data_IF_391413338598
#
_entry.id   IF_391413338598
#
_cell.length_a   1.000
_cell.length_b   1.000
_cell.length_c   1.000
_cell.angle_alpha   90.00
_cell.angle_beta   90.00
_cell.angle_gamma   90.00
#
_symmetry.space_group_name_H-M   'P 1'
#
loop_
_entity.id
_entity.type
_entity.pdbx_description
1 polymer ?
#
# COMPACT_ATOMS: atom_id res chain seq x y z
N UNK A 1 6.44 -11.14 -0.84
CA UNK A 1 5.25 -9.80 -1.05
C UNK A 1 6.36 -9.15 0.23
N UNK A 2 6.69 -7.48 0.64
CA UNK A 2 6.87 -6.69 1.42
C UNK A 2 5.90 -6.31 1.97
N UNK A 3 5.29 -5.82 3.04
CA UNK A 3 4.52 -4.89 3.68
C UNK A 3 5.06 -4.20 4.43
N UNK A 4 4.53 -2.73 4.08
CA UNK A 4 5.44 -1.48 5.52
C UNK A 4 3.82 -1.23 5.82
N UNK A 5 3.76 -0.84 7.10
CA UNK A 5 2.83 0.01 8.24
C UNK A 5 3.25 1.13 8.71
N UNK A 6 3.05 2.11 8.86
CA UNK A 6 3.11 3.10 9.56
C UNK A 6 3.38 4.64 9.26
N UNK A 7 4.03 5.50 10.19
CA UNK A 7 3.84 6.48 9.94
C UNK A 7 4.79 7.01 8.48
N UNK A 8 4.51 7.95 7.43
CA UNK A 8 5.23 8.26 6.45
C UNK A 8 5.87 9.16 6.70
N UNK A 9 7.45 8.08 6.66
CA UNK A 9 8.81 9.11 7.27
C UNK A 9 9.41 9.81 5.58
N UNK A 10 8.74 9.89 4.31
CA UNK A 10 9.49 10.39 3.46
C UNK A 10 8.16 11.78 3.59
N UNK A 11 7.46 11.84 4.01
CA UNK A 11 6.89 13.26 4.65
C UNK A 11 7.62 14.40 5.24
N UNK A 12 8.72 13.80 6.28
CA UNK A 12 9.38 14.53 6.90
C UNK A 12 10.96 14.41 6.44
N UNK A 13 11.74 13.76 5.74
CA UNK A 13 12.53 13.26 5.15
C UNK A 13 13.01 12.86 3.86
N UNK A 14 14.13 13.06 2.90
CA UNK A 14 14.37 12.70 1.62
C UNK A 14 14.72 11.04 2.38
N UNK A 15 15.14 10.22 0.74
CA UNK A 15 15.28 8.86 0.97
C UNK A 15 16.27 8.42 1.98
N UNK A 16 17.31 7.59 1.83
CA UNK A 16 18.18 7.57 1.60
C UNK A 16 18.50 7.26 0.11
N UNK A 17 20.01 7.60 -0.39
CA UNK A 17 20.07 7.02 -2.06
C UNK A 17 20.10 5.48 -1.69
N UNK A 18 18.85 5.13 -3.25
CA UNK A 18 18.27 4.34 -3.34
C UNK A 18 19.23 3.12 -4.48
N UNK A 19 19.96 2.01 -5.23
CA UNK A 19 20.80 1.02 -5.34
C UNK A 19 19.32 0.67 -6.34
N UNK A 20 20.46 0.67 -8.05
CA UNK A 20 19.47 -0.14 -8.55
C UNK A 20 19.14 -1.81 -8.07
N UNK A 21 18.08 -2.16 -8.90
CA UNK A 21 17.87 -3.88 -8.95
C UNK A 21 18.80 -4.34 -9.10
N UNK A 22 19.38 -5.82 -8.70
CA UNK A 22 20.67 -6.39 -9.48
C UNK A 22 20.43 -7.11 -10.43
N UNK A 23 21.09 -7.23 -11.52
CA UNK A 23 20.55 -7.84 -12.93
C UNK A 23 19.71 -8.99 -12.32
N UNK A 24 19.04 -9.62 -13.03
CA UNK A 24 17.63 -10.70 -12.78
C UNK A 24 17.65 -10.77 -11.87
N UNK A 25 17.09 -9.41 -11.20
CA UNK A 25 16.44 -9.70 -9.36
C UNK A 25 14.53 -9.98 -9.95
N UNK A 26 13.96 -10.88 -8.74
CA UNK A 26 12.66 -11.17 -9.07
C UNK A 26 11.97 -10.04 -8.57
N UNK A 27 11.09 -9.82 -9.43
CA UNK A 27 10.07 -8.93 -9.10
C UNK A 27 9.67 -9.38 -7.64
N UNK A 28 9.30 -7.88 -7.30
CA UNK A 28 9.05 -7.68 -6.15
C UNK A 28 7.11 -6.79 -5.74
N UNK A 29 6.33 -7.80 -5.27
CA UNK A 29 5.02 -6.96 -4.72
C UNK A 29 5.28 -6.12 -3.37
N UNK A 30 4.64 -5.18 -3.58
CA UNK A 30 4.64 -4.37 -2.08
C UNK A 30 3.04 -3.97 -1.93
N UNK A 31 3.23 -3.84 -0.11
CA UNK A 31 1.30 -2.91 0.45
C UNK A 31 2.32 -2.10 1.15
N UNK A 32 1.76 -0.94 1.40
CA UNK A 32 2.49 0.23 1.78
C UNK A 32 1.26 1.14 2.75
N UNK A 33 0.88 0.88 3.48
CA UNK A 33 0.14 1.35 4.66
C UNK A 33 0.48 2.91 5.60
N UNK A 34 0.65 3.72 4.46
CA UNK A 34 1.36 5.21 5.23
C UNK A 34 0.46 6.34 4.71
N UNK A 35 0.52 7.31 5.50
CA UNK A 35 -0.06 8.84 5.08
C UNK A 35 0.37 8.98 3.14
N UNK A 36 -0.84 9.09 2.23
CA UNK A 36 0.06 9.65 1.08
C UNK A 36 0.66 8.51 0.34
N UNK A 37 0.95 7.35 0.83
CA UNK A 37 1.63 6.46 0.23
C UNK A 37 2.30 6.36 -1.12
N UNK A 38 1.06 6.54 -1.92
CA UNK A 38 1.22 6.29 -3.33
C UNK A 38 1.83 7.40 -3.98
N UNK A 39 2.27 8.72 -3.34
CA UNK A 39 2.61 9.65 -3.82
C UNK A 39 4.06 9.67 -3.86
N UNK A 40 4.56 9.22 -2.39
CA UNK A 40 5.56 9.62 -1.83
C UNK A 40 6.76 8.06 -2.15
N UNK A 41 6.14 7.42 -1.92
CA UNK A 41 7.04 5.98 -2.71
C UNK A 41 7.21 5.67 -3.93
N UNK A 42 6.08 6.23 -5.20
CA UNK A 42 6.27 6.16 -6.14
C UNK A 42 7.24 6.12 -6.99
N UNK A 43 8.39 6.97 -7.04
CA UNK A 43 9.61 6.96 -7.71
C UNK A 43 10.28 5.43 -7.11
N UNK A 44 10.38 5.93 -5.85
CA UNK A 44 11.10 4.58 -5.25
C UNK A 44 10.90 3.25 -5.89
N UNK A 45 9.21 2.72 -5.99
CA UNK A 45 9.20 1.93 -6.40
C UNK A 45 9.14 1.44 -7.59
N UNK A 46 8.99 2.53 -8.90
CA UNK A 46 9.58 2.20 -10.28
C UNK A 46 11.01 2.02 -10.15
N UNK A 47 12.24 2.97 -9.58
CA UNK A 47 13.88 2.71 -9.74
C UNK A 47 13.90 1.05 -8.84
N UNK A 48 12.99 0.72 -8.13
CA UNK A 48 13.18 -0.74 -7.79
C UNK A 48 12.75 -1.91 -8.49
N UNK A 49 11.56 -1.45 -9.72
CA UNK A 49 11.03 -2.60 -10.06
C UNK A 49 10.03 -3.04 -9.43
N UNK A 50 9.25 -2.65 -8.59
CA UNK A 50 8.45 -3.35 -7.74
C UNK A 50 7.29 -3.00 -8.21
N UNK A 51 5.94 -3.70 -7.82
CA UNK A 51 4.89 -3.48 -7.81
C UNK A 51 4.18 -3.16 -7.07
N UNK A 52 3.19 -2.38 -6.86
CA UNK A 52 2.40 -1.79 -5.72
C UNK A 52 1.24 -2.67 -5.70
N UNK A 53 0.88 -3.40 -5.04
CA UNK A 53 -0.36 -4.06 -4.89
C UNK A 53 -1.57 -3.02 -3.71
N UNK A 54 -1.09 -2.45 -2.78
CA UNK A 54 -1.92 -1.55 -2.51
C UNK A 54 -1.18 -0.21 -1.74
N UNK A 55 -1.41 1.30 -2.02
CA UNK A 55 -0.92 1.99 -0.97
C UNK A 55 -2.20 3.08 -1.13
N UNK A 56 -1.97 4.45 -0.33
CA UNK A 56 -2.81 4.99 0.39
C UNK A 56 -2.86 6.79 -0.67
N UNK A 57 -4.28 7.12 -1.24
CA UNK A 57 -3.73 8.58 -1.72
C UNK A 57 -3.77 9.31 -0.63
N UNK A 58 -3.92 9.66 0.96
CA UNK A 58 -4.48 10.59 1.83
C UNK A 58 -4.34 10.30 3.15
N UNK A 59 -4.14 11.21 3.78
CA UNK A 59 -4.05 10.54 5.56
C UNK A 59 -5.38 9.62 5.98
N UNK A 60 -4.40 8.84 6.99
CA UNK A 60 -5.21 7.53 7.16
C UNK A 60 -4.27 7.18 8.57
N UNK A 61 -4.75 6.54 9.01
CA UNK A 61 -4.42 5.35 10.24
C UNK A 61 -4.25 4.00 9.87
N UNK A 62 -2.76 4.05 9.68
CA UNK A 62 -2.10 2.58 9.56
C UNK A 62 -2.39 1.61 10.41
N UNK A 63 -3.04 0.71 10.28
CA UNK A 63 -3.65 -0.34 11.19
C UNK A 63 -3.63 -1.66 10.90
N UNK A 64 -3.57 -2.55 11.43
CA UNK A 64 -2.91 -4.38 11.70
C UNK A 64 -4.37 -4.55 10.50
N UNK A 65 -5.98 -4.30 11.48
CA UNK A 65 -7.08 -4.74 10.88
C UNK A 65 -7.02 -4.23 8.78
N UNK A 66 -6.42 -3.53 8.53
CA UNK A 66 -6.37 -3.40 7.16
C UNK A 66 -5.59 -3.81 6.33
N UNK A 67 -4.31 -4.09 6.98
CA UNK A 67 -3.63 -5.01 6.19
C UNK A 67 -3.43 -6.30 6.38
N UNK A 68 -4.38 -7.09 7.76
CA UNK A 68 -5.06 -8.20 7.56
C UNK A 68 -5.58 -8.36 6.27
N UNK A 69 -7.33 -7.75 6.55
CA UNK A 69 -8.05 -7.94 5.67
C UNK A 69 -7.38 -7.46 3.88
N UNK A 70 -6.08 -7.11 3.90
CA UNK A 70 -5.67 -6.51 2.33
C UNK A 70 -5.10 -8.27 1.87
N UNK A 71 -4.11 -8.63 2.88
CA UNK A 71 -3.37 -9.85 2.66
C UNK A 71 -4.07 -11.63 2.30
N UNK A 72 -5.14 -11.28 3.56
CA UNK A 72 -6.02 -12.45 3.71
C UNK A 72 -7.09 -12.41 1.96
N UNK A 73 -7.31 -10.89 1.51
CA UNK A 73 -7.98 -11.06 0.02
C UNK A 73 -6.99 -11.35 -1.02
N UNK A 74 -5.48 -10.74 -1.05
CA UNK A 74 -4.85 -11.14 -2.05
C UNK A 74 -4.76 -13.09 -1.74
N UNK A 75 -4.15 -13.38 -1.11
CA UNK A 75 -3.60 -14.54 -0.55
C UNK A 75 -4.71 -15.83 -0.95
N UNK A 76 -6.19 -15.32 -1.10
CA UNK A 76 -7.03 -16.03 -1.17
C UNK A 76 -7.84 -16.12 -3.17
N UNK A 77 -6.81 -15.10 -3.59
CA UNK A 77 -6.51 -15.34 -5.05
C UNK A 77 -7.36 -14.25 -5.50
N UNK A 78 -7.54 -13.37 -4.60
CA UNK A 78 -8.57 -12.14 -4.91
C UNK A 78 -8.03 -11.16 -6.06
N UNK A 79 -8.22 -10.49 -6.54
CA UNK A 79 -7.60 -9.03 -7.54
C UNK A 79 -7.23 -8.32 -6.86
N UNK A 80 -6.58 -6.96 -7.36
CA UNK A 80 -5.68 -5.98 -6.76
C UNK A 80 -7.06 -5.10 -6.40
N UNK A 81 -8.03 -4.90 -7.38
CA UNK A 81 -9.04 -4.21 -6.95
C UNK A 81 -10.14 -5.14 -5.78
N UNK A 82 -10.25 -6.35 -5.50
CA UNK A 82 -11.25 -6.87 -4.49
C UNK A 82 -9.94 -6.55 -3.42
N UNK A 83 -8.62 -6.69 -3.12
CA UNK A 83 -7.15 -6.83 -2.15
C UNK A 83 -7.92 -5.24 -1.75
N UNK A 84 -7.98 -4.00 -2.79
CA UNK A 84 -8.28 -2.93 -2.24
C UNK A 84 -9.56 -2.42 -1.71
N UNK A 85 -10.48 -3.77 -1.90
CA UNK A 85 -11.82 -3.07 -1.93
C UNK A 85 -12.09 -3.75 -0.10
N UNK A 86 -11.67 -4.67 0.15
CA UNK A 86 -11.21 -5.44 1.54
C UNK A 86 -10.74 -4.52 2.32
N UNK A 87 -9.34 -4.02 2.13
CA UNK A 87 -8.98 -3.05 2.93
C UNK A 87 -9.41 -1.43 3.08
N UNK A 88 -9.96 -1.08 2.50
CA UNK A 88 -11.24 0.23 2.25
C UNK A 88 -12.52 -0.59 3.22
N UNK A 89 -13.17 -1.41 2.95
CA UNK A 89 -14.32 -2.17 3.93
C UNK A 89 -13.47 -2.25 5.12
N UNK A 90 -12.57 -3.05 5.60
CA UNK A 90 -11.98 -3.52 6.70
C UNK A 90 -11.78 -2.09 7.59
N UNK A 91 -11.01 -1.15 7.14
CA UNK A 91 -10.89 1.01 7.30
C UNK A 91 -12.36 1.21 7.51
N UNK A 92 -13.02 1.02 6.64
CA UNK A 92 -14.60 1.83 7.30
C UNK A 92 -15.13 1.19 8.45
N UNK A 93 -14.67 0.02 8.47
CA UNK A 93 -15.53 -0.72 9.98
C UNK A 93 -15.01 -0.17 11.17
N UNK A 94 -13.77 -0.63 11.21
CA UNK A 94 -12.53 -0.09 12.40
C UNK A 94 -12.60 1.15 12.94
N UNK A 95 -12.33 2.52 11.69
CA UNK A 95 -12.23 3.46 11.96
C UNK A 95 -13.83 4.59 11.78
N UNK A 96 -14.93 3.78 11.79
CA UNK A 96 -16.31 4.17 11.53
C UNK A 96 -16.40 5.22 10.74
N UNK A 97 -16.01 5.50 9.49
CA UNK A 97 -15.48 6.04 8.67
C UNK A 97 -16.13 5.42 7.42
N UNK A 98 -16.92 6.82 6.24
CA UNK A 98 -17.72 6.38 5.22
C UNK A 98 -17.34 5.19 4.03
N UNK A 99 -17.63 4.08 3.74
CA UNK A 99 -17.24 3.17 3.30
C UNK A 99 -16.76 3.58 1.82
N UNK A 100 -17.62 4.33 1.31
CA UNK A 100 -16.89 5.15 -0.09
C UNK A 100 -16.00 5.71 -0.19
N UNK A 101 -15.83 6.30 0.66
CA UNK A 101 -14.64 7.27 0.84
C UNK A 101 -13.14 6.40 1.39
N UNK A 102 -13.89 5.40 1.97
CA UNK A 102 -13.04 4.50 2.53
C UNK A 102 -11.84 3.75 1.25
N UNK A 103 -12.79 3.08 0.92
CA UNK A 103 -12.46 2.52 -0.41
C UNK A 103 -11.46 3.68 -1.57
N UNK A 104 -11.83 4.33 -1.85
CA UNK A 104 -11.23 5.77 -2.67
C UNK A 104 -9.68 6.07 -1.97
N UNK A 105 -9.64 5.92 -0.37
CA UNK A 105 -8.23 6.00 0.53
C UNK A 105 -7.37 5.18 -0.07
N UNK A 106 -8.05 3.81 -0.40
CA UNK A 106 -6.79 2.81 -0.89
C UNK A 106 -6.03 2.68 -2.72
N UNK A 107 -5.29 2.63 -3.02
CA UNK A 107 -4.99 2.76 -4.31
C UNK A 107 -3.83 1.08 -4.98
N UNK A 108 -4.93 0.48 -6.12
CA UNK A 108 -3.72 -0.99 -6.36
C UNK A 108 -3.67 -0.49 -7.39
N UNK A 109 -2.07 -1.05 -8.02
CA UNK A 109 -1.65 -1.07 -9.36
C UNK A 109 -2.68 -2.39 -10.19
N UNK A 110 -2.75 -1.87 -11.40
CA UNK A 110 -3.26 -3.28 -12.29
C UNK A 110 -2.19 -4.42 -11.92
#
# INVERSE_FOLDING_TARGET
MIAYIGHNGLMDFAPPPVSEPQANAAPRSSMILACYSRNYFAELLLIRQAHSLLTTNGFMAPEAYTLEAAVSSWFSGGSSEETRNAAGDSYAKFQKANRKWSRKLFAADP
#
